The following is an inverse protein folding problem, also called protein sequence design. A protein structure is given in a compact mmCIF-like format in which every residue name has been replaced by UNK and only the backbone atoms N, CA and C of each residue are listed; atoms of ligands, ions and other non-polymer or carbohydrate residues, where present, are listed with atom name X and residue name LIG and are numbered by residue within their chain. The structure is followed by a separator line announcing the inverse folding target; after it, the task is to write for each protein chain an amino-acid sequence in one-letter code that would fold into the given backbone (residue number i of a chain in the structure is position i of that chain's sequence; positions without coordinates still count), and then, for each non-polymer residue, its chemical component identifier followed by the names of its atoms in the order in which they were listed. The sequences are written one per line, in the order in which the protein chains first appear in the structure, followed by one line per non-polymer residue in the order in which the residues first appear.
data_IF_847444438029
#
_entry.id   IF_847444438029
#
_cell.length_a   1.000
_cell.length_b   1.000
_cell.length_c   1.000
_cell.angle_alpha   90.00
_cell.angle_beta   90.00
_cell.angle_gamma   90.00
#
_symmetry.space_group_name_H-M   'P 1'
#
loop_
_entity.id
_entity.type
_entity.pdbx_description
1 polymer ?
#
# COMPACT_ATOMS: atom_id res chain seq x y z
N UNK A 1 0.29 -25.05 1.94
CA UNK A 1 -1.06 -24.65 2.48
C UNK A 1 -1.05 -24.03 3.65
N UNK A 2 -0.52 -24.21 4.99
CA UNK A 2 -1.19 -24.25 6.11
C UNK A 2 -0.41 -22.81 6.70
N UNK A 3 1.07 -22.71 5.85
CA UNK A 3 1.41 -21.23 6.21
C UNK A 3 0.82 -20.47 5.37
N UNK A 4 0.11 -20.65 4.24
CA UNK A 4 -0.40 -19.33 3.78
C UNK A 4 -1.88 -18.99 4.28
N UNK A 5 -2.54 -19.99 4.94
CA UNK A 5 -3.90 -19.96 5.67
C UNK A 5 -3.00 -19.33 6.99
N UNK A 6 -2.09 -19.19 7.92
CA UNK A 6 -1.92 -18.64 8.90
C UNK A 6 -1.55 -17.29 8.67
N UNK A 7 -0.82 -16.85 7.37
CA UNK A 7 -0.86 -15.85 7.20
C UNK A 7 -2.12 -14.68 6.56
N UNK A 8 -3.03 -15.41 5.96
CA UNK A 8 -4.05 -15.31 5.43
C UNK A 8 -5.01 -14.61 6.91
N UNK A 9 -4.83 -15.91 7.64
CA UNK A 9 -5.54 -14.78 8.77
C UNK A 9 -5.02 -14.10 9.89
N UNK A 10 -3.92 -13.85 9.93
CA UNK A 10 -3.12 -12.92 10.37
C UNK A 10 -3.26 -11.28 9.99
N UNK A 11 -3.34 -10.92 9.08
CA UNK A 11 -3.68 -10.02 8.26
C UNK A 11 -4.95 -9.64 7.99
N UNK A 12 -5.77 -10.61 8.39
CA UNK A 12 -7.51 -10.43 7.87
C UNK A 12 -8.08 -10.41 6.61
N UNK A 13 -6.92 -11.24 5.87
CA UNK A 13 -7.41 -11.18 4.54
C UNK A 13 -8.69 -12.57 4.11
N UNK A 14 -9.13 -12.61 3.47
CA UNK A 14 -10.71 -13.11 3.04
C UNK A 14 -9.88 -14.40 2.02
N UNK A 15 -10.92 -15.07 1.85
CA UNK A 15 -11.02 -16.58 0.53
C UNK A 15 -11.04 -15.45 -0.91
N UNK A 16 -11.44 -14.29 -1.00
CA UNK A 16 -10.65 -13.67 -2.06
C UNK A 16 -9.43 -13.04 -2.34
N UNK A 17 -9.23 -12.79 -1.47
CA UNK A 17 -7.59 -12.61 -1.30
C UNK A 17 -6.07 -13.73 -1.91
N UNK A 18 -5.29 -13.43 -2.20
CA UNK A 18 -4.16 -13.92 -3.11
C UNK A 18 -3.24 -14.05 -1.51
N UNK A 19 -2.65 -14.80 -1.13
CA UNK A 19 -1.39 -14.48 -0.42
C UNK A 19 -0.62 -15.46 -1.69
N UNK A 20 0.74 -14.80 -1.48
CA UNK A 20 1.71 -14.75 -2.62
C UNK A 20 3.15 -14.63 -1.75
N UNK A 21 4.14 -15.47 -2.14
CA UNK A 21 5.28 -15.58 -1.19
C UNK A 21 6.76 -15.00 -2.34
N UNK A 22 6.99 -14.32 -2.27
CA UNK A 22 7.41 -13.52 -3.28
C UNK A 22 9.17 -13.13 -3.57
N UNK A 23 9.52 -14.07 -2.03
CA UNK A 23 11.68 -14.28 -2.04
C UNK A 23 11.75 -13.24 -0.96
N UNK A 24 12.90 -12.83 -1.49
CA UNK A 24 13.67 -11.94 -0.65
C UNK A 24 13.23 -10.85 -1.05
N UNK A 25 12.04 -10.50 0.50
CA UNK A 25 11.59 -9.63 1.04
C UNK A 25 10.75 -8.38 -0.11
N UNK A 26 10.22 -7.75 0.50
CA UNK A 26 9.19 -6.39 -0.22
C UNK A 26 9.52 -6.16 -1.51
N UNK A 27 10.67 -5.52 -1.70
CA UNK A 27 11.09 -5.32 -2.75
C UNK A 27 10.91 -6.30 -4.42
N UNK A 28 10.97 -7.66 -4.28
CA UNK A 28 10.85 -8.68 -4.88
C UNK A 28 9.26 -8.95 -4.60
N UNK A 29 8.41 -8.79 -3.59
CA UNK A 29 7.06 -8.46 -4.06
C UNK A 29 6.60 -7.60 -4.57
N UNK A 30 6.99 -6.23 -4.45
CA UNK A 30 6.36 -5.29 -5.28
C UNK A 30 6.75 -5.27 -7.14
N UNK A 31 7.80 -5.67 -6.87
CA UNK A 31 8.54 -5.94 -8.67
C UNK A 31 7.02 -6.90 -9.57
N UNK A 32 7.21 -8.25 -8.52
CA UNK A 32 5.85 -9.14 -9.20
C UNK A 32 4.49 -8.73 -9.11
N UNK A 33 4.16 -8.17 -7.89
CA UNK A 33 2.95 -7.36 -8.27
C UNK A 33 3.06 -6.57 -9.36
N UNK A 34 3.95 -5.12 -9.59
CA UNK A 34 4.08 -4.40 -11.02
C UNK A 34 3.69 -5.62 -12.21
N UNK A 35 4.43 -6.45 -12.01
CA UNK A 35 4.06 -7.28 -12.95
C UNK A 35 3.11 -7.81 -13.30
N UNK A 36 2.16 -8.49 -12.03
CA UNK A 36 1.19 -9.26 -12.70
C UNK A 36 -0.82 -8.24 -12.88
N UNK A 37 -0.06 -6.58 -12.60
CA UNK A 37 -0.82 -5.48 -12.44
C UNK A 37 -0.90 -5.56 -13.79
N UNK A 38 -0.08 -5.83 -15.40
CA UNK A 38 0.20 -6.14 -16.62
C UNK A 38 -0.60 -5.00 -17.49
N UNK A 39 0.07 -3.83 -16.50
CA UNK A 39 -0.58 -2.29 -17.18
C UNK A 39 -0.01 -1.78 -18.20
N UNK A 40 -1.07 -1.88 -19.28
CA UNK A 40 -0.89 -1.35 -20.68
C UNK A 40 -0.38 -0.12 -20.80
N UNK A 41 -0.77 0.84 -19.73
CA UNK A 41 -0.34 2.20 -19.91
C UNK A 41 -0.05 2.80 -18.13
N UNK A 42 1.16 3.38 -18.53
CA UNK A 42 1.97 3.34 -17.40
C UNK A 42 0.96 4.57 -16.59
N UNK A 43 1.14 4.21 -15.21
CA UNK A 43 0.28 4.41 -13.95
C UNK A 43 0.14 5.96 -13.09
N UNK A 44 -0.46 6.74 -12.47
CA UNK A 44 -0.20 8.04 -11.96
C UNK A 44 0.29 7.34 -10.49
N UNK A 45 1.18 7.24 -9.56
CA UNK A 45 1.64 6.94 -8.46
C UNK A 45 1.77 7.84 -7.12
N UNK A 46 0.49 7.60 -6.26
CA UNK A 46 0.74 8.62 -5.08
C UNK A 46 1.41 8.22 -4.32
N UNK A 47 2.44 8.94 -4.00
CA UNK A 47 3.16 8.21 -2.89
C UNK A 47 3.29 9.36 -1.71
N UNK A 48 3.74 8.52 -0.22
CA UNK A 48 3.57 9.67 0.95
C UNK A 48 5.40 10.21 0.86
N UNK A 49 5.59 11.12 1.72
CA UNK A 49 7.38 11.54 2.33
C UNK A 49 8.07 10.63 2.14
N UNK A 50 7.55 9.40 2.81
CA UNK A 50 8.55 8.83 4.05
C UNK A 50 8.77 6.86 2.94
N UNK A 51 8.29 6.81 1.80
CA UNK A 51 8.38 5.95 0.77
C UNK A 51 9.82 5.24 0.82
N UNK A 52 10.11 4.02 0.83
CA UNK A 52 11.52 2.94 0.55
C UNK A 52 11.89 3.88 -0.62
N UNK A 53 12.99 3.66 -1.04
CA UNK A 53 13.58 4.54 -2.32
C UNK A 53 13.84 3.34 -3.21
N UNK A 54 13.98 2.22 -3.21
CA UNK A 54 13.62 1.28 -4.28
C UNK A 54 12.80 0.61 -4.31
N UNK A 55 11.31 0.38 -3.74
CA UNK A 55 10.04 1.08 -4.18
C UNK A 55 9.39 1.70 -5.00
N UNK A 56 10.17 3.41 -4.98
CA UNK A 56 9.86 4.33 -5.79
C UNK A 56 10.72 3.93 -7.24
N UNK A 57 11.68 3.71 -6.70
CA UNK A 57 12.76 3.14 -8.55
C UNK A 57 11.68 2.18 -8.82
N UNK A 58 11.16 0.97 -8.42
CA UNK A 58 10.58 0.18 -9.41
C UNK A 58 9.68 0.60 -10.19
N UNK A 59 8.41 1.45 -9.60
CA UNK A 59 7.48 2.47 -9.95
C UNK A 59 7.92 3.23 -11.50
N UNK A 60 9.22 3.78 -11.10
CA UNK A 60 9.64 4.98 -12.08
C UNK A 60 9.89 4.41 -13.25
N UNK A 61 10.64 3.13 -13.18
CA UNK A 61 10.83 2.07 -14.29
C UNK A 61 9.57 2.13 -15.61
N UNK A 62 8.95 1.70 -14.56
CA UNK A 62 7.57 1.87 -15.61
C UNK A 62 7.14 2.81 -16.35
N UNK A 63 7.90 4.12 -15.97
CA UNK A 63 7.30 5.47 -16.81
C UNK A 63 6.36 5.96 -15.75
N UNK A 64 5.62 5.46 -14.79
CA UNK A 64 4.84 6.21 -14.24
C UNK A 64 5.00 7.37 -13.42
N UNK A 65 3.98 7.82 -13.42
CA UNK A 65 3.96 9.46 -13.28
C UNK A 65 3.95 9.30 -10.97
N UNK A 66 4.84 9.93 -11.39
CA UNK A 66 4.97 9.78 -9.67
C UNK A 66 4.60 11.06 -8.98
N UNK A 67 3.46 11.31 -7.96
CA UNK A 67 3.26 12.52 -7.64
C UNK A 67 3.56 12.64 -5.98
N UNK A 68 4.10 13.17 -5.50
CA UNK A 68 4.06 13.50 -4.06
C UNK A 68 3.29 13.96 -3.44
N UNK A 69 2.36 13.58 -2.20
CA UNK A 69 1.74 13.97 -1.29
C UNK A 69 2.44 14.54 -0.49
N UNK A 70 1.82 15.75 0.40
CA UNK A 70 2.35 16.73 1.46
C UNK A 70 2.10 16.33 2.92
N UNK A 71 3.23 16.26 4.02
CA UNK A 71 2.21 16.33 5.46
C UNK A 71 1.94 17.35 5.87
N UNK A 72 1.25 17.42 6.45
CA UNK A 72 0.35 18.06 7.71
C UNK A 72 1.42 18.60 8.71
N UNK A 73 0.91 19.79 9.32
CA UNK A 73 1.88 20.11 10.22
C UNK A 73 2.89 19.64 11.03
N UNK A 74 1.86 18.72 11.48
CA UNK A 74 1.92 17.86 12.58
C UNK A 74 2.69 15.89 11.97
N UNK A 75 3.18 15.96 11.33
CA UNK A 75 4.07 15.11 10.12
C UNK A 75 3.09 13.93 9.54
N UNK A 76 1.86 14.15 9.44
CA UNK A 76 0.18 13.10 8.89
C UNK A 76 0.34 13.65 7.48
N UNK A 77 0.60 12.41 6.98
CA UNK A 77 -0.07 12.66 5.57
C UNK A 77 -1.03 13.50 5.09
N UNK A 78 -1.18 14.31 4.45
CA UNK A 78 -2.03 15.01 4.23
C UNK A 78 -3.01 15.05 2.85
N UNK A 79 -4.33 14.79 3.57
CA UNK A 79 -5.25 13.73 2.98
C UNK A 79 -5.98 14.81 2.49
N UNK A 80 -6.02 16.34 2.51
CA UNK A 80 -6.68 17.10 1.15
C UNK A 80 -5.82 17.61 0.62
N UNK A 81 -4.62 17.28 0.69
CA UNK A 81 -3.12 17.35 -0.64
C UNK A 81 -3.32 16.28 -1.82
N UNK A 82 -3.65 14.62 -0.88
CA UNK A 82 -4.32 13.51 -1.72
C UNK A 82 -5.40 13.84 -2.78
N UNK A 83 -6.20 14.00 -1.94
CA UNK A 83 -7.88 14.45 -2.25
C UNK A 83 -7.51 15.31 -3.91
N UNK A 84 -7.05 16.22 -3.65
CA UNK A 84 -6.61 17.74 -4.45
C UNK A 84 -5.91 17.02 -5.95
N UNK A 85 -4.71 16.01 -5.41
CA UNK A 85 -4.01 15.22 -6.41
C UNK A 85 -5.08 14.37 -7.37
N UNK A 86 -5.91 13.71 -6.37
CA UNK A 86 -6.32 12.81 -7.30
C UNK A 86 -7.29 13.51 -7.83
N UNK A 87 -8.06 14.49 -7.40
CA UNK A 87 -9.30 15.37 -8.44
C UNK A 87 -8.73 15.65 -9.57
N UNK A 88 -7.29 16.18 -9.32
CA UNK A 88 -6.32 16.69 -10.49
C UNK A 88 -6.17 15.67 -11.56
N UNK A 89 -6.12 14.44 -11.46
CA UNK A 89 -5.44 13.33 -11.76
C UNK A 89 -6.99 12.01 -12.43
N UNK A 90 -7.94 12.34 -12.23
CA UNK A 90 -8.99 11.43 -12.47
C UNK A 90 -9.49 11.08 -13.94
N UNK A 91 -9.28 12.48 -14.26
CA UNK A 91 -9.83 12.27 -15.69
C UNK A 91 -8.28 12.04 -17.10
N UNK A 92 -7.40 11.79 -16.39
CA UNK A 92 -5.73 11.56 -17.47
C UNK A 92 -6.13 10.18 -18.51
N UNK A 93 -6.74 9.49 -17.90
CA UNK A 93 -6.92 7.97 -18.61
C UNK A 93 -6.26 6.63 -17.99
N UNK A 94 -5.19 7.03 -17.50
CA UNK A 94 -4.29 6.08 -16.75
C UNK A 94 -4.85 5.47 -15.63
N UNK A 95 -4.30 4.20 -14.78
CA UNK A 95 -4.73 3.50 -13.87
C UNK A 95 -4.05 5.00 -12.52
N UNK A 96 -5.01 4.74 -11.24
CA UNK A 96 -4.42 5.73 -10.38
C UNK A 96 -4.16 4.91 -9.28
N UNK A 97 -3.26 4.67 -8.42
CA UNK A 97 -2.34 3.83 -7.48
C UNK A 97 -1.95 4.42 -6.49
N UNK A 98 -2.53 4.57 -4.81
CA UNK A 98 -1.31 4.98 -3.72
C UNK A 98 -0.94 4.13 -3.60
N UNK A 99 0.26 4.26 -3.49
CA UNK A 99 1.39 3.48 -3.01
C UNK A 99 1.98 3.94 -1.25
N UNK A 100 1.70 3.70 -0.82
CA UNK A 100 1.96 4.33 1.09
C UNK A 100 3.00 3.22 1.63
N UNK A 101 3.43 4.07 2.61
CA UNK A 101 4.28 2.96 4.11
C UNK A 101 3.42 3.20 5.10
N UNK A 102 3.06 2.02 5.98
CA UNK A 102 2.25 2.18 7.25
C UNK A 102 2.72 3.52 7.85
N UNK A 103 3.99 3.46 8.05
CA UNK A 103 4.55 3.92 9.22
C UNK A 103 5.93 4.93 8.27
N UNK A 104 6.02 5.97 9.29
CA UNK A 104 7.33 6.74 8.48
C UNK A 104 8.25 6.25 9.66
N UNK A 105 9.41 6.11 8.44
CA UNK A 105 10.73 5.35 8.80
C UNK A 105 11.22 6.28 9.96
N UNK A 106 11.42 7.57 9.46
CA UNK A 106 12.13 8.78 10.48
C UNK A 106 11.48 8.97 12.00
N UNK A 107 10.06 9.33 11.92
CA UNK A 107 9.30 9.74 12.73
C UNK A 107 8.35 8.66 13.23
N UNK A 108 8.43 7.23 12.94
CA UNK A 108 7.45 6.58 13.62
C UNK A 108 5.91 6.75 13.32
N UNK A 109 5.60 8.15 12.50
CA UNK A 109 4.34 8.27 12.85
C UNK A 109 3.00 7.43 12.03
N UNK A 110 2.11 6.70 12.16
CA UNK A 110 1.17 5.52 11.59
C UNK A 110 0.59 6.79 10.57
N UNK A 111 0.22 6.48 9.48
CA UNK A 111 -0.75 6.49 8.82
C UNK A 111 -1.70 6.19 8.93
N UNK A 112 -2.96 6.72 8.70
CA UNK A 112 -4.67 6.43 8.85
C UNK A 112 -5.17 5.43 7.66
N UNK A 113 -4.52 4.59 7.02
CA UNK A 113 -4.39 3.60 6.18
C UNK A 113 -5.92 3.45 5.97
N UNK A 114 -6.90 3.39 6.54
CA UNK A 114 -8.17 3.24 6.53
C UNK A 114 -8.88 4.38 5.38
N UNK A 115 -9.26 5.50 6.21
CA UNK A 115 -9.25 7.03 5.62
C UNK A 115 -8.62 7.24 4.24
N UNK A 116 -7.37 6.96 3.97
CA UNK A 116 -6.64 7.12 2.81
C UNK A 116 -7.16 6.04 1.71
N UNK A 117 -7.50 4.62 1.95
CA UNK A 117 -7.60 3.57 1.25
C UNK A 117 -9.25 3.67 0.93
N UNK A 118 -10.26 4.30 1.56
CA UNK A 118 -11.72 4.80 1.29
C UNK A 118 -11.15 6.37 0.22
N UNK A 119 -10.38 6.92 0.39
CA UNK A 119 -9.82 8.03 -0.26
C UNK A 119 -9.91 7.71 -1.47
N UNK A 120 -8.81 6.77 -1.68
CA UNK A 120 -8.49 6.51 -2.81
C UNK A 120 -9.38 6.03 -3.81
N UNK A 121 -10.23 4.98 -3.17
CA UNK A 121 -11.32 4.64 -3.76
C UNK A 121 -12.49 4.92 -4.57
N UNK A 122 -12.91 5.91 -3.84
CA UNK A 122 -13.90 7.13 -4.48
C UNK A 122 -13.23 8.01 -5.35
N UNK A 123 -11.91 7.74 -5.87
CA UNK A 123 -11.67 8.43 -6.82
C UNK A 123 -11.18 6.87 -7.94
N UNK A 124 -11.64 5.79 -7.88
CA UNK A 124 -10.89 4.67 -8.90
C UNK A 124 -9.44 4.12 -8.61
N UNK A 125 -9.30 4.67 -7.66
CA UNK A 125 -7.37 4.47 -7.55
C UNK A 125 -6.94 3.10 -6.58
N UNK A 126 -6.18 2.32 -6.99
CA UNK A 126 -5.56 1.60 -5.66
C UNK A 126 -5.22 1.69 -4.46
N UNK A 127 -5.22 1.03 -3.51
CA UNK A 127 -4.47 0.84 -2.29
C UNK A 127 -3.22 0.25 -2.21
N UNK A 128 -2.35 0.46 -2.42
CA UNK A 128 -0.89 -0.52 -1.85
C UNK A 128 -0.26 -0.30 -0.75
N UNK A 129 -0.36 -0.92 0.19
CA UNK A 129 0.13 -0.45 1.40
C UNK A 129 1.82 -1.31 1.66
N UNK A 130 2.52 -0.44 2.21
CA UNK A 130 4.29 -0.72 2.15
C UNK A 130 4.17 -1.23 3.77
N UNK A 131 4.19 -2.34 4.61
CA UNK A 131 4.23 -2.47 5.63
C UNK A 131 5.67 -3.15 6.41
N UNK A 132 6.40 -3.16 5.47
CA UNK A 132 8.11 -3.66 5.51
C UNK A 132 8.48 -2.98 6.55
N UNK A 133 8.47 -2.00 7.34
CA UNK A 133 8.61 -1.59 8.50
C UNK A 133 7.57 -1.48 9.94
N UNK A 134 6.34 -1.68 9.36
CA UNK A 134 5.82 -1.74 10.77
C UNK A 134 5.09 -2.85 10.87
N UNK A 135 5.24 -3.91 10.31
CA UNK A 135 4.35 -4.99 10.37
C UNK A 135 4.94 -5.76 11.67
N UNK A 136 5.98 -5.32 12.63
CA UNK A 136 6.46 -6.12 13.37
C UNK A 136 5.70 -5.86 14.85
N UNK A 137 4.97 -4.24 14.39
CA UNK A 137 4.79 -3.49 15.40
C UNK A 137 3.21 -2.96 15.28
N UNK A 138 2.66 -3.12 14.44
CA UNK A 138 1.39 -2.87 14.12
C UNK A 138 0.17 -3.94 13.74
N UNK A 139 -1.54 -3.83 13.89
CA UNK A 139 -1.89 -4.72 13.45
C UNK A 139 -1.96 -4.69 12.27
N UNK A 140 -2.12 -5.33 11.02
CA UNK A 140 -2.57 -5.71 9.85
C UNK A 140 -3.35 -6.12 9.53
N UNK A 141 -4.40 -5.18 8.47
CA UNK A 141 -5.74 -5.51 8.75
C UNK A 141 -5.71 -5.15 6.89
N UNK A 142 -5.97 -6.20 5.84
CA UNK A 142 -6.51 -6.21 4.76
C UNK A 142 -8.00 -6.02 4.41
N UNK A 143 -8.42 -6.57 5.04
CA UNK A 143 -9.91 -5.77 4.92
C UNK A 143 -11.09 -5.67 6.11
N UNK A 144 -10.13 -4.02 6.52
CA UNK A 144 -11.10 -3.37 7.74
C UNK A 144 -12.68 -3.18 7.80
N UNK A 145 -13.32 -3.86 8.79
CA UNK A 145 -14.73 -3.46 8.67
C UNK A 145 -15.13 -2.21 9.78
N UNK A 146 -15.60 -1.13 8.64
CA UNK A 146 -15.80 0.12 9.90
C UNK A 146 -17.21 0.24 9.85
N UNK A 147 -17.87 0.56 11.00
CA UNK A 147 -19.40 0.92 10.65
C UNK A 147 -19.49 2.15 10.55
N UNK A 148 -20.47 2.15 9.85
CA UNK A 148 -20.91 2.77 8.60
C UNK A 148 -20.46 3.68 7.62
N UNK A 149 -19.60 2.58 7.19
CA UNK A 149 -18.69 2.83 5.76
C UNK A 149 -19.08 1.35 5.16
N UNK A 150 -19.40 1.58 3.82
CA UNK A 150 -20.00 0.71 2.68
C UNK A 150 -18.49 -0.81 3.09
N UNK A 151 -19.24 -2.18 3.01
CA UNK A 151 -18.18 -2.94 2.79
C UNK A 151 -16.95 -3.14 1.53
N UNK A 152 -15.71 -3.21 2.40
CA UNK A 152 -14.99 -3.48 1.56
C UNK A 152 -14.25 -2.33 1.46
N UNK A 153 -14.78 -0.99 1.30
CA UNK A 153 -14.66 0.58 1.18
C UNK A 153 -13.13 0.72 1.62
N UNK A 154 -12.67 0.38 2.57
CA UNK A 154 -11.62 0.29 3.54
C UNK A 154 -10.47 -0.59 3.05
N UNK A 155 -10.90 -2.21 2.22
CA UNK A 155 -10.34 -3.09 1.91
C UNK A 155 -9.19 -2.30 0.98
N UNK A 156 -7.92 -3.21 1.33
CA UNK A 156 -6.54 -2.94 1.08
C UNK A 156 -6.78 -3.58 -0.87
N UNK A 157 -5.79 -3.16 -1.96
CA UNK A 157 -5.93 -4.00 -2.95
C UNK A 157 -4.61 -4.81 -2.70
N UNK A 158 -3.48 -4.10 -2.50
CA UNK A 158 -2.09 -5.33 -1.97
C UNK A 158 -1.49 -4.54 -0.34
N UNK A 159 -1.25 -5.48 0.31
CA UNK A 159 -0.31 -5.39 1.24
C UNK A 159 0.83 -6.00 0.83
N UNK A 160 2.07 -5.85 1.63
CA UNK A 160 3.45 -6.28 1.20
C UNK A 160 4.07 -5.99 2.95
N UNK A 161 4.97 -7.26 3.01
CA UNK A 161 5.97 -6.92 4.23
C UNK A 161 6.80 -8.10 4.16
N UNK A 162 8.05 -7.96 4.82
CA UNK A 162 9.27 -8.90 4.94
C UNK A 162 8.90 -9.91 6.35
N UNK A 163 9.00 -10.99 5.94
CA UNK A 163 9.03 -11.95 7.09
C UNK A 163 9.89 -11.96 7.79
N UNK A 164 10.87 -12.05 7.55
CA UNK A 164 12.71 -11.58 8.25
C UNK A 164 12.40 -10.75 9.21
N UNK A 165 11.66 -9.69 9.06
CA UNK A 165 11.66 -8.59 9.91
C UNK A 165 11.11 -8.69 11.06
N UNK A 166 10.28 -10.12 11.36
CA UNK A 166 9.33 -10.47 12.52
C UNK A 166 10.24 -11.21 13.43
N UNK A 167 10.23 -11.24 14.99
CA UNK A 167 10.53 -12.32 15.82
C UNK A 167 10.90 -13.21 15.52
N UNK A 168 11.76 -14.28 14.80
CA UNK A 168 11.80 -15.89 14.57
C UNK A 168 11.81 -15.90 13.29
N UNK A 169 11.90 -14.93 12.21
CA UNK A 169 12.12 -14.61 10.84
C UNK A 169 12.99 -14.96 10.33
N UNK A 170 12.85 -16.25 9.45
CA UNK A 170 14.07 -16.73 8.76
C UNK A 170 15.32 -16.26 8.51
N UNK A 171 16.44 -15.81 8.64
CA UNK A 171 17.24 -14.87 8.29
C UNK A 171 17.72 -15.55 6.43
N UNK A 172 17.25 -14.51 5.34
CA UNK A 172 17.58 -14.93 3.91
C UNK A 172 18.92 -14.52 3.55
#
# INVERSE_FOLDING_TARGET
QEARDIIRNAVNASDDDAVIFSGHGCTDALEKLIFALDLREAPVIFTGPSEHHDNLQLWQKTGAKMVRIGETKDGYLDLNDLENQLRFHQNCGRQLIGCFSIASSVTGILIDDAACTILLHQYGALAFWDFNIGAPSVFIDMNPVIPGVEENSAGKDAIYFSGHKFIGGVQT
#
